data_IF_891870194373
#
_entry.id   IF_891870194373
#
_cell.length_a   1.000
_cell.length_b   1.000
_cell.length_c   1.000
_cell.angle_alpha   90.00
_cell.angle_beta   90.00
_cell.angle_gamma   90.00
#
_symmetry.space_group_name_H-M   'P 1'
#
loop_
_entity.id
_entity.type
_entity.pdbx_description
1 polymer ?
#
# COMPACT_ATOMS: atom_id res chain seq x y z
N UNK A 1 -22.08 15.99 18.35
CA UNK A 1 -20.56 16.24 17.22
C UNK A 1 -20.37 15.27 16.59
N UNK A 2 -20.60 15.09 15.54
CA UNK A 2 -19.89 13.99 14.51
C UNK A 2 -19.42 14.31 13.65
N UNK A 3 -18.52 14.85 13.07
CA UNK A 3 -18.13 15.49 11.79
C UNK A 3 -17.38 16.83 11.79
N UNK A 4 -17.21 17.75 13.49
CA UNK A 4 -17.29 18.78 12.73
C UNK A 4 -15.26 18.89 12.29
N UNK A 5 -14.66 19.39 11.56
CA UNK A 5 -13.45 19.41 11.46
C UNK A 5 -12.68 20.81 13.14
N UNK A 6 -11.71 19.99 13.08
CA UNK A 6 -10.24 20.14 14.12
C UNK A 6 -10.03 21.88 13.82
N UNK A 7 -10.43 22.48 13.03
CA UNK A 7 -10.66 23.85 12.78
C UNK A 7 -11.26 24.72 13.47
N UNK A 8 -12.56 24.19 12.75
CA UNK A 8 -14.11 24.64 13.76
C UNK A 8 -14.18 24.11 14.83
N UNK A 9 -13.58 22.97 15.66
CA UNK A 9 -13.39 23.04 17.35
C UNK A 9 -12.46 23.86 17.61
N UNK A 10 -11.42 24.50 17.01
CA UNK A 10 -10.76 25.50 17.37
C UNK A 10 -11.00 27.11 17.91
N UNK A 11 -11.73 27.27 16.77
CA UNK A 11 -12.55 28.64 16.89
C UNK A 11 -13.90 28.68 17.75
N UNK A 12 -14.51 27.02 18.20
CA UNK A 12 -15.55 27.62 19.26
C UNK A 12 -14.64 27.51 20.49
N UNK A 13 -13.84 26.59 20.73
CA UNK A 13 -12.20 26.74 22.16
C UNK A 13 -11.77 28.23 22.57
N UNK A 14 -11.85 28.94 20.89
CA UNK A 14 -11.15 30.39 20.98
C UNK A 14 -12.58 31.14 22.01
N UNK A 15 -13.22 31.03 20.91
CA UNK A 15 -14.61 31.69 21.56
C UNK A 15 -15.39 31.49 22.97
N UNK A 16 -15.09 30.28 23.85
CA UNK A 16 -15.10 30.30 25.16
C UNK A 16 -14.93 30.26 25.39
N UNK A 17 -13.15 30.81 25.43
CA UNK A 17 -11.80 31.01 25.92
C UNK A 17 -12.40 32.54 26.12
N UNK A 18 -13.09 32.90 25.39
CA UNK A 18 -13.00 35.07 25.37
C UNK A 18 -13.44 35.46 27.24
N UNK A 19 -14.42 35.07 27.78
CA UNK A 19 -14.50 35.00 29.05
C UNK A 19 -14.08 34.58 30.52
N UNK A 20 -12.84 34.21 29.68
CA UNK A 20 -12.43 32.63 31.01
C UNK A 20 -10.73 33.66 31.53
N UNK A 21 -10.68 34.08 32.55
CA UNK A 21 -9.77 34.94 32.90
C UNK A 21 -8.47 33.93 33.06
N UNK A 22 -7.89 33.41 31.80
CA UNK A 22 -6.84 32.77 31.90
C UNK A 22 -5.74 33.49 31.75
N UNK A 23 -5.21 34.45 31.48
CA UNK A 23 -3.97 35.15 31.34
C UNK A 23 -3.30 34.23 30.83
N UNK A 24 -1.91 34.12 31.22
CA UNK A 24 -0.94 33.45 30.45
C UNK A 24 -1.24 32.24 30.57
N UNK A 25 -2.34 31.42 31.53
CA UNK A 25 -2.39 29.63 31.54
C UNK A 25 -3.69 29.56 29.83
N UNK A 26 -3.95 30.60 29.01
CA UNK A 26 -4.77 30.57 28.00
C UNK A 26 -4.41 29.38 26.90
N UNK A 27 -3.07 29.37 26.51
CA UNK A 27 -2.51 28.64 25.70
C UNK A 27 -2.43 27.16 26.34
N UNK A 28 -1.70 27.18 27.65
CA UNK A 28 -2.25 25.84 28.13
C UNK A 28 -3.53 25.17 28.28
N UNK A 29 -4.53 26.20 29.00
CA UNK A 29 -5.95 25.41 28.58
C UNK A 29 -6.73 24.64 27.92
N UNK A 30 -6.39 25.65 26.45
CA UNK A 30 -6.61 25.77 24.96
C UNK A 30 -6.41 24.41 24.23
N UNK A 31 -4.97 24.18 24.90
CA UNK A 31 -3.94 22.87 24.31
C UNK A 31 -4.55 21.75 24.98
N UNK A 32 -4.77 22.07 26.54
CA UNK A 32 -5.00 20.26 27.29
C UNK A 32 -7.05 20.21 27.28
N UNK A 33 -7.92 21.11 26.73
CA UNK A 33 -8.92 21.21 25.91
C UNK A 33 -9.18 20.50 24.62
N UNK A 34 -8.48 21.05 23.42
CA UNK A 34 -8.09 20.42 22.78
C UNK A 34 -7.69 19.25 22.02
N UNK A 35 -6.54 18.23 22.96
CA UNK A 35 -5.90 17.09 23.54
C UNK A 35 -6.99 16.01 23.64
N UNK A 36 -8.29 16.76 24.83
CA UNK A 36 -8.89 16.07 25.60
C UNK A 36 -10.27 15.94 25.03
N UNK A 37 -10.84 16.76 23.94
CA UNK A 37 -11.79 17.18 23.32
C UNK A 37 -11.78 16.37 21.64
N UNK A 38 -10.44 15.54 21.73
CA UNK A 38 -10.49 15.12 19.93
C UNK A 38 -11.38 14.05 19.93
N UNK A 39 -12.47 13.82 19.24
CA UNK A 39 -12.94 12.31 18.66
C UNK A 39 -11.63 11.61 18.39
N UNK A 40 -10.57 11.79 17.04
CA UNK A 40 -10.29 10.22 17.05
C UNK A 40 -8.73 10.53 17.99
N UNK A 41 -8.83 9.29 18.33
CA UNK A 41 -8.01 8.31 19.66
C UNK A 41 -6.29 8.16 19.04
N UNK A 42 -6.39 8.18 17.52
CA UNK A 42 -4.70 8.21 17.27
C UNK A 42 -4.36 9.02 17.07
N UNK A 43 -4.95 10.62 17.16
CA UNK A 43 -4.44 11.67 17.08
C UNK A 43 -4.15 12.40 18.44
N UNK A 44 -5.34 12.25 18.92
CA UNK A 44 -5.06 12.04 20.76
C UNK A 44 -3.92 11.39 21.10
N UNK A 45 -3.51 10.22 20.87
CA UNK A 45 -2.69 9.70 21.25
C UNK A 45 -0.47 10.39 20.69
N UNK A 46 -1.14 10.31 19.68
CA UNK A 46 0.20 11.33 18.80
C UNK A 46 0.55 12.59 19.45
N UNK A 47 -0.56 13.02 20.01
CA UNK A 47 -0.31 14.38 20.84
C UNK A 47 0.54 14.29 21.99
N UNK A 48 0.03 13.38 22.97
CA UNK A 48 0.20 12.63 24.51
C UNK A 48 1.63 12.12 24.20
N UNK A 49 2.02 11.41 23.28
CA UNK A 49 3.37 11.16 23.03
C UNK A 49 4.78 12.18 22.85
N UNK A 50 3.89 13.93 22.93
CA UNK A 50 5.04 14.74 22.54
C UNK A 50 4.99 15.45 24.16
N UNK A 51 6.68 16.10 24.58
CA UNK A 51 7.09 16.34 25.49
C UNK A 51 6.91 17.73 26.09
N UNK A 52 7.48 18.84 25.01
CA UNK A 52 7.22 19.69 24.77
C UNK A 52 6.23 20.96 23.77
N UNK A 53 4.91 19.79 23.97
CA UNK A 53 3.74 20.47 23.34
C UNK A 53 3.05 21.54 23.41
N UNK A 54 3.19 22.66 22.14
CA UNK A 54 2.44 23.83 22.28
C UNK A 54 1.16 24.13 21.97
N UNK A 55 0.00 25.01 21.69
CA UNK A 55 -0.98 24.60 21.13
C UNK A 55 -1.03 24.66 19.96
N UNK A 56 -0.22 25.76 19.11
CA UNK A 56 0.07 25.57 18.12
C UNK A 56 0.49 24.93 17.61
N UNK A 57 1.13 24.01 17.81
CA UNK A 57 1.89 23.25 16.84
C UNK A 57 0.73 21.13 17.07
N UNK A 58 -0.26 21.69 18.51
CA UNK A 58 -1.27 20.56 18.60
C UNK A 58 -2.42 20.95 17.57
N UNK A 59 -2.66 21.74 17.14
CA UNK A 59 -3.39 22.46 16.14
C UNK A 59 -2.84 21.80 14.54
N UNK A 60 -1.91 22.24 14.24
CA UNK A 60 -1.57 21.64 13.20
C UNK A 60 -0.43 20.13 12.93
N UNK A 61 -0.84 19.49 13.86
CA UNK A 61 -0.80 18.14 14.03
C UNK A 61 -2.04 17.70 13.84
N UNK A 62 -2.52 18.17 14.56
CA UNK A 62 -4.38 17.72 14.47
C UNK A 62 -4.93 17.66 12.94
N UNK A 63 -4.64 18.89 12.59
CA UNK A 63 -5.44 19.15 11.23
C UNK A 63 -4.45 18.42 10.02
N UNK A 64 -2.94 17.82 10.20
CA UNK A 64 -2.53 17.26 9.32
C UNK A 64 -2.85 15.91 9.17
N UNK A 65 -3.01 15.10 10.30
CA UNK A 65 -3.77 14.30 10.66
C UNK A 65 -5.48 13.83 10.38
N UNK A 66 -6.15 14.68 10.61
CA UNK A 66 -7.71 14.95 10.02
C UNK A 66 -7.72 14.67 8.07
N UNK A 67 -6.43 15.48 7.74
CA UNK A 67 -6.32 15.53 6.19
C UNK A 67 -5.85 13.89 6.03
N UNK A 68 -4.87 13.61 6.59
CA UNK A 68 -3.96 12.34 6.13
C UNK A 68 -5.32 10.97 5.81
N UNK A 69 -5.90 11.45 7.09
CA UNK A 69 -7.06 10.78 7.58
C UNK A 69 -8.47 10.51 5.93
N UNK A 70 -8.82 11.55 6.31
CA UNK A 70 -9.62 12.20 4.81
C UNK A 70 -9.38 11.42 3.75
N UNK A 71 -8.11 11.66 3.33
CA UNK A 71 -7.23 11.68 2.02
C UNK A 71 -7.01 9.82 2.04
N UNK A 72 -7.07 9.19 3.12
CA UNK A 72 -6.38 7.95 2.92
C UNK A 72 -7.66 6.98 2.89
N UNK A 73 -8.80 7.61 3.38
CA UNK A 73 -10.52 7.36 2.90
C UNK A 73 -11.06 7.28 1.60
N UNK A 74 -10.72 8.42 1.19
CA UNK A 74 -10.87 8.85 -0.74
C UNK A 74 -10.19 8.21 -1.47
N UNK A 75 -9.07 7.34 -0.78
CA UNK A 75 -8.36 6.46 -1.55
C UNK A 75 -8.71 5.12 -1.20
N UNK A 76 -9.59 4.43 -0.80
CA UNK A 76 -10.09 3.38 -0.55
C UNK A 76 -11.42 3.62 -0.51
N UNK A 77 -12.24 4.71 -0.85
CA UNK A 77 -13.45 4.63 -1.48
C UNK A 77 -13.32 4.97 -3.23
N UNK A 78 -12.27 5.30 -3.63
CA UNK A 78 -12.15 5.44 -5.09
C UNK A 78 -11.91 3.83 -5.70
N UNK A 79 -11.85 2.85 -4.59
CA UNK A 79 -11.18 1.66 -5.47
C UNK A 79 -12.55 0.86 -5.52
N UNK A 80 -13.54 1.54 -4.94
CA UNK A 80 -15.64 1.17 -4.87
C UNK A 80 -16.03 1.68 -5.94
N UNK A 81 -15.66 2.41 -6.84
CA UNK A 81 -16.22 3.56 -8.09
C UNK A 81 -15.18 2.98 -9.43
N UNK A 82 -13.87 2.45 -9.58
CA UNK A 82 -13.31 2.07 -10.53
C UNK A 82 -13.42 0.82 -10.21
N UNK A 83 -13.43 -0.02 -11.40
CA UNK A 83 -14.15 -1.10 -11.64
C UNK A 83 -12.86 -2.31 -11.18
N UNK A 84 -12.90 -3.47 -10.92
CA UNK A 84 -12.24 -4.23 -10.34
C UNK A 84 -11.21 -4.78 -11.02
N UNK A 85 -10.04 -3.90 -10.96
CA UNK A 85 -8.52 -4.11 -11.94
C UNK A 85 -8.16 -5.12 -11.39
N UNK A 86 -8.33 -6.19 -11.86
CA UNK A 86 -7.90 -7.35 -12.15
C UNK A 86 -6.60 -7.26 -12.58
N UNK A 87 -5.51 -7.96 -11.66
CA UNK A 87 -4.33 -7.52 -12.48
C UNK A 87 -3.82 -8.21 -13.16
N UNK A 88 -4.25 -8.29 -14.42
CA UNK A 88 -4.41 -9.38 -15.85
C UNK A 88 -3.02 -9.27 -16.38
N UNK A 89 -2.10 -10.55 -15.62
CA UNK A 89 -1.10 -11.02 -16.14
C UNK A 89 -1.06 -10.83 -17.42
N UNK A 90 -0.60 -10.27 -18.19
CA UNK A 90 -0.37 -10.43 -19.44
C UNK A 90 0.60 -11.96 -20.00
N UNK A 91 0.12 -12.64 -19.52
CA UNK A 91 1.17 -13.96 -20.31
C UNK A 91 1.33 -14.08 -21.29
N UNK A 92 2.68 -13.51 -21.31
CA UNK A 92 3.42 -13.40 -22.53
C UNK A 92 2.77 -14.08 -23.90
N UNK A 93 2.35 -14.39 -24.87
CA UNK A 93 1.44 -14.76 -25.57
C UNK A 93 1.88 -16.35 -25.93
N UNK A 94 1.81 -17.41 -25.94
CA UNK A 94 1.57 -18.78 -26.85
C UNK A 94 0.63 -18.21 -27.57
N UNK A 95 1.03 -18.26 -29.12
CA UNK A 95 0.37 -17.99 -29.93
C UNK A 95 0.51 -19.36 -30.72
N UNK A 96 -0.85 -19.80 -30.57
CA UNK A 96 -1.58 -21.17 -31.61
C UNK A 96 -2.79 -20.49 -31.73
N UNK A 97 -3.75 -20.40 -32.97
CA UNK A 97 -3.60 -21.31 -34.32
C UNK A 97 -4.41 -20.79 -35.40
N UNK A 98 -4.08 -20.93 -36.69
CA UNK A 98 -4.64 -20.96 -37.45
C UNK A 98 -3.88 -21.41 -38.60
N UNK A 99 -3.96 -22.62 -39.51
CA UNK A 99 -4.69 -23.23 -40.29
C UNK A 99 -5.82 -22.03 -41.32
N UNK A 100 -5.79 -22.17 -42.46
CA UNK A 100 -4.36 -23.28 -43.69
C UNK A 100 -4.59 -22.16 -44.70
N UNK A 101 -3.08 -23.17 -45.84
CA UNK A 101 -3.01 -24.07 -46.28
C UNK A 101 -1.44 -24.11 -46.44
N UNK A 102 -0.82 -24.94 -47.51
CA UNK A 102 -1.21 -26.04 -48.58
C UNK A 102 -0.05 -26.98 -48.77
N UNK A 103 0.14 -28.20 -48.89
CA UNK A 103 0.64 -29.28 -49.72
C UNK A 103 1.91 -29.53 -49.18
N UNK A 104 2.58 -30.98 -49.44
CA UNK A 104 4.15 -31.53 -49.73
C UNK A 104 5.21 -31.16 -47.98
N UNK A 105 5.62 -32.23 -47.95
CA UNK A 105 5.68 -33.82 -48.28
C UNK A 105 6.95 -34.22 -47.49
N UNK A 106 6.15 -35.61 -46.53
CA UNK A 106 7.58 -36.44 -46.19
C UNK A 106 8.49 -35.77 -44.78
N UNK A 107 9.37 -36.61 -44.02
CA UNK A 107 8.69 -38.21 -43.79
C UNK A 107 8.86 -38.62 -42.04
N UNK A 108 7.90 -39.31 -41.45
CA UNK A 108 8.71 -40.48 -40.51
C UNK A 108 9.05 -39.59 -39.19
N UNK A 109 8.83 -39.80 -37.92
CA UNK A 109 8.53 -41.39 -37.50
C UNK A 109 7.71 -41.22 -36.07
N UNK A 110 6.77 -42.07 -35.53
CA UNK A 110 6.00 -42.25 -34.48
C UNK A 110 6.64 -42.79 -33.31
N UNK A 111 6.35 -43.02 -32.27
CA UNK A 111 6.17 -43.84 -30.82
C UNK A 111 5.53 -42.86 -30.16
N UNK A 112 4.25 -43.37 -29.38
CA UNK A 112 3.42 -43.32 -28.46
C UNK A 112 4.02 -43.76 -26.87
N UNK A 113 4.03 -43.10 -25.84
CA UNK A 113 3.52 -43.60 -24.94
C UNK A 113 4.13 -43.05 -23.25
N UNK A 114 3.16 -42.71 -22.34
CA UNK A 114 2.81 -42.48 -20.79
C UNK A 114 4.50 -42.77 -19.95
N UNK A 115 3.84 -41.84 -18.73
CA UNK A 115 4.86 -42.43 -17.27
C UNK A 115 5.59 -41.48 -17.50
N UNK A 116 5.82 -40.61 -16.03
CA UNK A 116 7.43 -39.88 -15.30
C UNK A 116 8.00 -41.09 -14.66
N UNK A 117 9.11 -40.67 -14.21
CA UNK A 117 9.60 -40.15 -12.91
C UNK A 117 11.25 -39.74 -13.32
N UNK A 118 11.77 -38.83 -12.42
CA UNK A 118 13.19 -38.21 -12.54
C UNK A 118 14.09 -39.30 -12.78
N UNK A 119 15.26 -38.86 -13.39
CA UNK A 119 16.44 -38.34 -13.04
C UNK A 119 17.16 -37.84 -13.79
N UNK A 120 18.26 -36.96 -13.05
CA UNK A 120 19.65 -36.32 -13.41
C UNK A 120 20.38 -36.87 -14.36
N UNK A 121 20.83 -36.29 -15.53
CA UNK A 121 22.48 -35.61 -15.98
C UNK A 121 22.29 -35.39 -17.42
N UNK A 122 22.93 -34.12 -17.69
CA UNK A 122 23.07 -33.51 -18.53
C UNK A 122 24.18 -32.11 -18.31
N UNK A 123 25.15 -32.33 -18.89
CA UNK A 123 26.02 -30.57 -18.22
C UNK A 123 25.70 -30.29 -19.44
N UNK A 124 24.93 -29.07 -19.52
CA UNK A 124 25.04 -27.63 -20.55
C UNK A 124 25.14 -26.56 -19.88
N UNK A 125 26.43 -25.94 -19.57
CA UNK A 125 26.60 -24.90 -19.18
C UNK A 125 25.83 -23.72 -20.53
N UNK A 126 24.78 -22.90 -20.17
CA UNK A 126 24.31 -21.45 -21.07
C UNK A 126 24.46 -20.51 -20.03
N UNK A 127 25.01 -19.53 -20.48
CA UNK A 127 25.37 -18.43 -19.48
C UNK A 127 23.98 -17.96 -19.84
N UNK A 128 22.37 -18.24 -18.94
CA UNK A 128 21.65 -17.43 -18.65
C UNK A 128 21.90 -16.20 -17.89
N UNK A 129 21.81 -14.79 -19.08
CA UNK A 129 22.02 -13.67 -18.19
C UNK A 129 20.51 -13.25 -17.65
N UNK A 130 19.99 -14.49 -17.11
CA UNK A 130 18.70 -13.97 -16.21
C UNK A 130 19.28 -13.60 -14.78
N UNK A 131 18.70 -12.60 -14.46
CA UNK A 131 18.75 -12.00 -12.86
C UNK A 131 17.59 -12.98 -12.36
N UNK A 132 17.79 -13.70 -11.68
CA UNK A 132 16.40 -14.22 -10.34
C UNK A 132 15.98 -13.14 -9.94
N UNK A 133 14.40 -13.02 -10.22
CA UNK A 133 13.75 -12.03 -9.28
C UNK A 133 13.34 -11.84 -7.60
N UNK A 134 13.90 -13.21 -7.62
CA UNK A 134 13.81 -13.30 -5.87
C UNK A 134 14.66 -12.86 -4.95
N UNK A 135 16.18 -12.65 -5.59
CA UNK A 135 17.57 -12.49 -4.55
C UNK A 135 18.35 -11.51 -5.85
N UNK A 136 17.85 -11.22 -7.18
CA UNK A 136 19.02 -10.89 -8.50
C UNK A 136 20.41 -11.45 -8.51
N UNK A 137 20.65 -12.77 -8.45
CA UNK A 137 21.78 -13.41 -8.52
C UNK A 137 21.62 -14.19 -9.59
N UNK A 138 22.30 -14.39 -11.08
CA UNK A 138 22.27 -15.18 -12.01
C UNK A 138 22.13 -16.50 -11.80
N UNK A 139 20.81 -16.92 -11.92
CA UNK A 139 19.72 -18.26 -11.95
C UNK A 139 18.44 -17.79 -11.93
N UNK A 140 17.81 -19.04 -12.46
CA UNK A 140 16.64 -19.24 -12.96
C UNK A 140 15.71 -19.69 -10.90
N UNK A 141 15.00 -18.72 -11.28
CA UNK A 141 14.07 -18.60 -9.94
C UNK A 141 13.42 -19.83 -9.21
N UNK A 142 13.76 -20.98 -10.66
CA UNK A 142 13.43 -22.26 -9.32
C UNK A 142 13.83 -23.05 -9.14
N UNK A 143 15.70 -22.00 -9.26
CA UNK A 143 16.49 -23.22 -8.66
C UNK A 143 17.37 -21.81 -7.31
N UNK A 144 16.54 -21.14 -7.23
CA UNK A 144 16.75 -19.67 -6.11
C UNK A 144 16.40 -20.53 -4.72
N UNK A 145 17.84 -20.07 -3.54
CA UNK A 145 17.98 -20.87 -2.11
C UNK A 145 17.38 -19.65 -1.57
N UNK A 146 17.36 -18.55 -2.13
CA UNK A 146 16.40 -17.70 -1.04
C UNK A 146 14.42 -17.82 -0.79
N UNK A 147 14.53 -18.97 -0.07
CA UNK A 147 13.41 -19.51 0.48
C UNK A 147 12.85 -18.48 1.74
N UNK A 148 12.34 -17.23 1.73
CA UNK A 148 11.95 -16.46 2.79
C UNK A 148 12.73 -16.35 3.87
#
# INVERSE_FOLDING_TARGET
>A
MEGESVQQFVAVLHKLSIHCKFGDYLKTALRNQLVFGLLNKKTQARLLERKDLTFDEAVSVAVTMELSEKSSEQMKTGEASTTQASIEYLKAGKKSTSKNSTEKRSKHREIESSKQPSTSRSKRDTKTNVKCFRCGKPHLASKCTLSQ
#
